data_IF_496181193574
#
_entry.id   IF_496181193574
#
_cell.length_a   1.000
_cell.length_b   1.000
_cell.length_c   1.000
_cell.angle_alpha   90.00
_cell.angle_beta   90.00
_cell.angle_gamma   90.00
#
_symmetry.space_group_name_H-M   'P 1'
#
loop_
_entity.id
_entity.type
_entity.pdbx_description
1 polymer ?
#
# COMPACT_ATOMS: atom_id res chain seq x y z
N UNK A 1 1.00 -1.49 -19.73
CA UNK A 1 0.14 -2.26 -19.83
C UNK A 1 -1.55 -2.67 -19.84
N UNK A 2 -2.04 -2.16 -20.65
CA UNK A 2 -3.79 -2.18 -20.41
C UNK A 2 -4.74 -3.07 -19.72
N UNK A 3 -4.57 -3.58 -19.18
CA UNK A 3 -5.39 -4.94 -17.57
C UNK A 3 -6.69 -3.73 -17.34
N UNK A 4 -7.81 -4.00 -17.47
CA UNK A 4 -9.01 -3.34 -16.95
C UNK A 4 -9.49 -4.45 -16.04
N UNK A 5 -9.74 -3.97 -14.65
CA UNK A 5 -10.45 -4.58 -13.60
C UNK A 5 -11.93 -3.90 -13.23
N UNK A 6 -13.01 -5.04 -13.36
CA UNK A 6 -14.15 -4.36 -13.05
C UNK A 6 -14.61 -4.91 -11.51
N UNK A 7 -15.36 -3.62 -10.99
CA UNK A 7 -15.84 -5.05 -9.53
C UNK A 7 -17.43 -5.30 -9.47
N UNK A 8 -17.40 -6.96 -9.24
CA UNK A 8 -18.74 -7.38 -9.13
C UNK A 8 -19.42 -7.29 -7.79
N UNK A 9 -20.48 -7.65 -7.66
CA UNK A 9 -21.50 -8.23 -6.45
C UNK A 9 -22.28 -9.01 -6.63
N UNK A 10 -22.65 -9.46 -5.53
CA UNK A 10 -23.42 -10.87 -5.54
C UNK A 10 -24.79 -10.61 -6.21
N UNK A 11 -25.68 -9.35 -6.28
CA UNK A 11 -26.58 -8.84 -7.18
C UNK A 11 -25.83 -8.46 -8.69
N UNK A 12 -24.85 -8.33 -9.06
CA UNK A 12 -24.07 -7.75 -10.28
C UNK A 12 -23.18 -8.93 -10.61
N UNK A 13 -23.41 -10.40 -11.23
CA UNK A 13 -22.13 -11.10 -10.81
C UNK A 13 -21.39 -10.81 -12.42
N UNK A 14 -20.23 -11.53 -12.50
CA UNK A 14 -19.43 -11.90 -13.94
C UNK A 14 -19.71 -13.40 -14.50
N UNK A 15 -19.62 -13.27 -15.27
CA UNK A 15 -19.79 -14.42 -16.16
C UNK A 15 -18.20 -14.91 -15.77
N UNK A 16 -17.48 -15.76 -15.43
CA UNK A 16 -16.31 -16.21 -15.81
C UNK A 16 -16.42 -18.01 -15.85
N UNK A 17 -16.13 -18.23 -17.27
CA UNK A 17 -15.91 -19.21 -18.12
C UNK A 17 -17.36 -20.39 -17.72
N UNK A 18 -18.42 -19.51 -17.53
CA UNK A 18 -19.78 -20.51 -17.59
C UNK A 18 -20.22 -20.38 -15.76
N UNK A 19 -19.21 -19.79 -15.02
CA UNK A 19 -20.02 -19.76 -13.08
C UNK A 19 -19.91 -18.05 -13.16
N UNK A 20 -21.19 -17.69 -12.07
CA UNK A 20 -21.85 -16.18 -12.25
C UNK A 20 -20.58 -15.98 -10.75
N UNK A 21 -19.79 -15.16 -10.36
CA UNK A 21 -19.06 -14.87 -9.66
C UNK A 21 -19.45 -13.48 -8.83
N UNK A 22 -19.64 -13.26 -7.42
CA UNK A 22 -19.63 -14.29 -6.74
C UNK A 22 -20.68 -14.74 -6.31
N UNK A 23 -21.52 -14.84 -6.76
CA UNK A 23 -23.20 -15.42 -6.66
C UNK A 23 -22.90 -16.98 -6.47
N UNK A 24 -22.41 -17.72 -7.49
CA UNK A 24 -22.42 -19.21 -7.30
C UNK A 24 -21.09 -20.08 -6.32
N UNK A 25 -20.45 -18.90 -5.89
CA UNK A 25 -19.79 -19.27 -4.17
C UNK A 25 -20.35 -19.66 -3.63
N UNK A 26 -21.14 -17.86 -3.39
CA UNK A 26 -21.84 -17.79 -2.25
C UNK A 26 -23.42 -18.73 -1.84
N UNK A 27 -23.84 -18.70 -2.59
CA UNK A 27 -24.93 -19.65 -2.96
C UNK A 27 -24.58 -20.92 -2.36
N UNK A 28 -23.20 -21.88 -2.99
CA UNK A 28 -23.01 -23.23 -2.60
C UNK A 28 -22.80 -23.91 -3.78
N UNK A 29 -23.22 -23.30 -4.98
CA UNK A 29 -23.13 -23.95 -6.53
C UNK A 29 -21.91 -24.37 -7.07
N UNK A 30 -21.01 -23.31 -6.73
CA UNK A 30 -19.88 -23.31 -6.93
C UNK A 30 -18.83 -23.80 -6.15
N UNK A 31 -18.39 -24.16 -4.74
CA UNK A 31 -18.00 -24.12 -4.17
C UNK A 31 -16.28 -23.18 -4.14
N UNK A 32 -15.68 -22.67 -3.01
CA UNK A 32 -14.44 -22.46 -3.13
C UNK A 32 -13.33 -23.00 -2.66
N UNK A 33 -12.88 -23.30 -3.48
CA UNK A 33 -11.30 -24.12 -2.57
C UNK A 33 -9.73 -23.36 -3.01
N UNK A 34 -9.37 -23.77 -1.55
CA UNK A 34 -7.88 -22.41 -1.79
C UNK A 34 -6.80 -23.49 -1.89
N UNK A 35 -5.75 -23.23 -2.62
CA UNK A 35 -4.54 -24.13 -2.70
C UNK A 35 -4.69 -25.71 -3.66
N UNK A 36 -5.47 -26.62 -3.00
CA UNK A 36 -6.03 -27.79 -3.12
C UNK A 36 -7.23 -27.88 -3.66
N UNK A 37 -7.79 -28.79 -4.69
CA UNK A 37 -9.21 -28.96 -4.62
C UNK A 37 -10.00 -29.79 -4.05
N UNK A 38 -9.23 -30.19 -2.90
CA UNK A 38 -9.62 -30.80 -1.80
C UNK A 38 -10.32 -30.12 -0.77
N UNK A 39 -9.36 -28.78 -0.64
CA UNK A 39 -9.36 -27.92 0.57
C UNK A 39 -10.41 -27.20 0.25
N UNK A 40 -12.00 -27.09 0.62
CA UNK A 40 -12.73 -26.38 0.37
C UNK A 40 -12.92 -25.50 1.78
N UNK A 41 -13.47 -24.42 1.26
CA UNK A 41 -13.49 -23.27 2.24
C UNK A 41 -14.86 -22.40 2.61
N UNK A 42 -15.11 -22.31 3.55
CA UNK A 42 -16.53 -20.92 3.55
C UNK A 42 -16.06 -20.07 3.26
N UNK A 43 -17.78 -19.50 2.44
CA UNK A 43 -17.24 -18.04 1.84
C UNK A 43 -18.31 -17.42 2.23
N UNK A 44 -18.06 -16.37 2.51
CA UNK A 44 -19.26 -15.05 2.81
C UNK A 44 -19.50 -14.07 2.25
N UNK A 45 -20.04 -13.18 1.51
CA UNK A 45 -20.29 -11.82 1.26
C UNK A 45 -20.46 -10.86 2.73
N UNK A 46 -19.28 -10.07 3.15
CA UNK A 46 -19.05 -8.99 4.28
C UNK A 46 -19.25 -7.76 3.34
N UNK A 47 -20.35 -6.70 4.12
CA UNK A 47 -19.84 -5.18 3.50
C UNK A 47 -18.97 -4.67 5.05
N UNK A 48 -18.87 -5.52 6.01
CA UNK A 48 -17.98 -4.52 7.33
C UNK A 48 -16.83 -5.45 7.53
N UNK A 49 -16.85 -6.73 6.85
CA UNK A 49 -14.90 -7.23 6.84
C UNK A 49 -15.02 -7.70 8.40
N UNK A 50 -16.47 -7.30 9.08
CA UNK A 50 -16.94 -8.11 10.66
C UNK A 50 -17.11 -9.69 10.13
N UNK A 51 -17.67 -10.23 11.41
CA UNK A 51 -18.74 -11.50 11.75
C UNK A 51 -17.99 -13.08 11.48
N UNK A 52 -17.01 -13.71 11.29
CA UNK A 52 -17.11 -14.91 10.98
C UNK A 52 -15.68 -15.75 11.40
N UNK A 53 -15.25 -16.27 12.10
CA UNK A 53 -14.13 -17.39 12.39
C UNK A 53 -14.80 -18.28 11.08
N UNK A 54 -13.41 -18.90 10.96
CA UNK A 54 -12.57 -19.76 9.48
C UNK A 54 -13.79 -19.97 8.34
N UNK A 55 -14.17 -18.61 8.02
CA UNK A 55 -14.86 -18.64 6.90
C UNK A 55 -13.97 -17.32 5.95
N UNK A 56 -13.60 -17.44 4.75
CA UNK A 56 -13.23 -16.01 4.02
C UNK A 56 -14.41 -15.28 3.68
N UNK A 57 -14.48 -13.82 4.47
CA UNK A 57 -15.13 -12.51 4.14
C UNK A 57 -15.09 -12.33 3.02
N UNK A 58 -15.59 -12.26 1.70
CA UNK A 58 -15.50 -11.79 0.45
C UNK A 58 -15.86 -10.04 0.59
N UNK A 59 -15.12 -9.39 0.52
CA UNK A 59 -15.06 -8.08 0.96
C UNK A 59 -15.20 -7.61 -0.32
N UNK A 60 -14.49 -7.46 -1.52
CA UNK A 60 -14.85 -7.25 -2.67
C UNK A 60 -14.36 -8.33 -4.03
N UNK A 61 -14.84 -8.45 -4.80
CA UNK A 61 -14.84 -9.00 -6.13
C UNK A 61 -14.38 -8.04 -7.85
N UNK A 62 -13.11 -8.45 -8.01
CA UNK A 62 -13.13 -7.94 -8.94
C UNK A 62 -11.99 -8.78 -10.42
N UNK A 63 -12.57 -8.87 -11.56
CA UNK A 63 -12.42 -9.26 -12.86
C UNK A 63 -12.22 -8.59 -14.01
N UNK A 64 -11.06 -9.19 -14.94
CA UNK A 64 -11.00 -8.40 -16.32
C UNK A 64 -11.81 -9.39 -17.27
N UNK A 65 -12.96 -10.80 -16.94
CA UNK A 65 -13.37 -11.23 -17.88
C UNK A 65 -14.12 -10.74 -19.29
N UNK A 66 -14.38 -9.57 -18.77
CA UNK A 66 -15.03 -8.59 -19.97
C UNK A 66 -14.42 -7.99 -20.76
N UNK A 67 -13.09 -7.98 -20.73
CA UNK A 67 -11.84 -7.23 -21.61
C UNK A 67 -10.57 -8.01 -21.98
N UNK A 68 -10.31 -9.45 -20.87
CA UNK A 68 -9.20 -10.42 -21.25
C UNK A 68 -9.55 -11.27 -22.34
N UNK A 69 -7.99 -11.66 -22.91
CA UNK A 69 -8.45 -12.92 -24.33
C UNK A 69 -8.93 -13.84 -23.44
N UNK A 70 -9.84 -15.14 -24.21
CA UNK A 70 -9.87 -16.14 -23.27
C UNK A 70 -8.68 -17.06 -23.23
N UNK A 71 -8.72 -17.79 -22.00
CA UNK A 71 -7.84 -18.55 -21.31
C UNK A 71 -6.95 -17.26 -20.34
N UNK A 72 -7.21 -16.15 -20.65
CA UNK A 72 -6.23 -14.88 -19.72
C UNK A 72 -7.24 -13.89 -18.67
N UNK A 73 -8.26 -14.90 -18.34
CA UNK A 73 -9.27 -14.11 -17.40
C UNK A 73 -8.77 -14.47 -16.04
N UNK A 74 -8.62 -13.00 -15.11
CA UNK A 74 -8.52 -13.33 -13.77
C UNK A 74 -9.69 -13.27 -13.18
N UNK A 75 -9.79 -13.84 -11.95
CA UNK A 75 -11.11 -13.74 -11.03
C UNK A 75 -10.40 -13.50 -9.72
N UNK A 76 -10.61 -12.05 -9.08
CA UNK A 76 -9.90 -12.26 -7.76
C UNK A 76 -10.89 -11.29 -6.64
N UNK A 77 -10.75 -12.65 -5.63
CA UNK A 77 -11.65 -12.19 -4.12
C UNK A 77 -10.40 -11.96 -3.20
N UNK A 78 -10.98 -10.42 -2.80
CA UNK A 78 -10.49 -9.62 -1.34
C UNK A 78 -11.48 -10.27 -0.61
N UNK A 79 -10.41 -10.97 0.27
CA UNK A 79 -11.25 -11.92 1.80
C UNK A 79 -10.55 -11.49 2.99
N UNK A 80 -11.59 -11.31 3.72
CA UNK A 80 -10.56 -11.24 5.39
C UNK A 80 -10.85 -12.79 5.82
N UNK A 81 -9.81 -13.35 6.04
CA UNK A 81 -10.18 -14.87 6.88
C UNK A 81 -9.16 -14.68 8.37
N UNK A 82 -10.29 -14.94 9.45
CA UNK A 82 -9.73 -15.11 10.68
C UNK A 82 -9.02 -13.55 10.75
N UNK A 83 -9.40 -12.21 10.87
CA UNK A 83 -8.80 -10.89 10.84
C UNK A 83 -7.89 -10.27 9.93
N UNK A 84 -7.44 -11.39 9.48
CA UNK A 84 -6.44 -11.46 8.28
C UNK A 84 -6.61 -11.37 6.92
N UNK A 85 -6.33 -9.66 6.16
CA UNK A 85 -6.69 -9.85 4.51
C UNK A 85 -5.91 -11.07 3.44
N UNK A 86 -6.83 -11.37 2.87
CA UNK A 86 -5.62 -12.17 2.12
C UNK A 86 -6.73 -11.73 0.76
N UNK A 87 -6.15 -11.61 -0.43
CA UNK A 87 -6.13 -11.68 -1.67
C UNK A 87 -5.96 -13.10 -2.81
N UNK A 88 -7.25 -13.53 -2.92
CA UNK A 88 -7.33 -14.77 -3.70
C UNK A 88 -7.55 -14.53 -5.40
N UNK A 89 -6.79 -15.39 -6.07
CA UNK A 89 -7.00 -15.31 -7.49
C UNK A 89 -7.28 -16.48 -7.99
N UNK A 90 -7.66 -16.90 -9.26
CA UNK A 90 -8.23 -18.04 -9.96
C UNK A 90 -8.09 -17.27 -11.18
N UNK A 91 -7.63 -18.73 -12.40
CA UNK A 91 -7.99 -18.71 -13.70
C UNK A 91 -8.43 -19.70 -14.17
N UNK A 92 -8.79 -20.38 -13.17
CA UNK A 92 -9.31 -21.86 -13.86
C UNK A 92 -10.29 -21.72 -14.82
N UNK A 93 -10.20 -22.04 -15.74
CA UNK A 93 -11.15 -21.88 -17.19
C UNK A 93 -11.71 -23.63 -17.77
N UNK A 94 -11.34 -24.16 -17.03
CA UNK A 94 -12.08 -25.77 -17.06
C UNK A 94 -12.02 -26.01 -15.48
N UNK A 95 -13.50 -27.50 -15.64
CA UNK A 95 -14.63 -27.62 -14.73
C UNK A 95 -13.22 -29.17 -13.84
N UNK A 96 -13.30 -29.51 -12.56
CA UNK A 96 -13.05 -30.65 -11.84
C UNK A 96 -13.98 -31.38 -11.43
N UNK A 97 -13.09 -32.26 -10.78
CA UNK A 97 -13.93 -33.68 -10.23
C UNK A 97 -14.78 -33.14 -8.98
N UNK A 98 -14.65 -32.07 -8.38
CA UNK A 98 -15.27 -31.83 -7.21
C UNK A 98 -15.78 -30.93 -7.45
N UNK A 99 -16.41 -30.34 -8.81
CA UNK A 99 -17.39 -29.26 -9.21
C UNK A 99 -16.99 -27.91 -8.58
N UNK A 100 -16.05 -27.65 -7.92
CA UNK A 100 -15.46 -26.77 -7.30
C UNK A 100 -14.79 -25.32 -8.09
N UNK A 101 -14.64 -23.87 -7.81
CA UNK A 101 -13.84 -23.01 -8.24
C UNK A 101 -12.49 -23.17 -7.33
N UNK A 102 -11.43 -23.44 -7.95
CA UNK A 102 -9.77 -23.49 -6.95
C UNK A 102 -9.85 -21.92 -7.22
N UNK A 103 -9.04 -21.18 -6.16
CA UNK A 103 -8.15 -20.44 -6.50
C UNK A 103 -7.02 -20.65 -5.46
N UNK A 104 -5.91 -19.71 -5.34
CA UNK A 104 -4.95 -19.43 -4.87
C UNK A 104 -4.45 -17.89 -4.44
N UNK A 105 -3.70 -17.94 -3.39
CA UNK A 105 -3.11 -16.36 -2.56
C UNK A 105 -2.76 -15.71 -4.13
N UNK A 106 -2.88 -14.76 -4.13
CA UNK A 106 -2.35 -13.64 -5.10
C UNK A 106 -0.55 -13.91 -5.06
N UNK A 107 0.07 -13.86 -5.96
CA UNK A 107 1.87 -13.78 -5.92
C UNK A 107 1.38 -12.21 -6.29
N UNK A 108 0.80 -11.28 -5.90
CA UNK A 108 0.89 -9.57 -6.75
C UNK A 108 1.25 -9.30 -5.31
N UNK A 109 2.15 -8.89 -4.93
CA UNK A 109 2.30 -8.67 -4.22
C UNK A 109 1.87 -6.99 -3.84
N UNK A 110 1.69 -6.15 -4.71
CA UNK A 110 0.75 -4.64 -4.78
C UNK A 110 -0.12 -4.98 -4.20
N UNK A 111 -1.25 -6.06 -4.83
CA UNK A 111 -2.96 -6.12 -4.39
C UNK A 111 -2.72 -6.65 -2.80
N UNK A 112 -1.16 -7.57 -2.89
CA UNK A 112 -2.03 -7.94 -0.66
C UNK A 112 -1.26 -6.66 0.10
N UNK A 113 -0.32 -6.12 -0.46
CA UNK A 113 0.04 -5.03 0.22
C UNK A 113 -0.80 -4.04 0.49
N UNK A 114 -1.31 -3.27 -0.79
CA UNK A 114 -2.29 -2.34 -0.59
C UNK A 114 -3.97 -2.94 0.13
N UNK A 115 -4.16 -4.27 0.15
CA UNK A 115 -5.56 -4.93 0.51
C UNK A 115 -4.93 -4.99 1.85
N UNK A 116 -3.76 -5.14 2.44
CA UNK A 116 -3.64 -5.23 3.54
C UNK A 116 -3.88 -4.14 4.33
N UNK A 117 -3.34 -2.78 3.71
CA UNK A 117 -3.19 -1.45 4.33
C UNK A 117 -4.62 -0.49 4.40
N UNK A 118 -5.54 -1.47 3.51
CA UNK A 118 -7.07 -0.98 4.21
C UNK A 118 -7.88 -1.91 4.88
N UNK A 119 -7.63 -2.95 4.80
CA UNK A 119 -8.05 -3.82 6.01
C UNK A 119 -7.61 -3.57 7.32
N UNK A 120 -6.40 -3.04 7.91
CA UNK A 120 -5.81 -2.86 8.79
C UNK A 120 -6.03 -1.15 9.55
N UNK A 121 -6.41 -0.65 8.54
CA UNK A 121 -7.09 0.44 8.83
C UNK A 121 -8.57 0.47 9.66
N UNK A 122 -9.09 -0.67 8.63
CA UNK A 122 -10.75 -0.96 9.34
C UNK A 122 -10.96 -1.72 10.44
N UNK A 123 -10.06 -2.57 11.42
CA UNK A 123 -9.83 -2.63 12.87
C UNK A 123 -8.78 -2.23 14.29
N UNK A 124 -9.53 -1.13 14.30
CA UNK A 124 -8.55 -0.49 15.38
C UNK A 124 -9.57 0.46 16.03
N UNK A 125 -10.95 -0.06 16.39
CA UNK A 125 -11.73 -0.05 17.87
C UNK A 125 -11.10 -0.72 18.85
N UNK A 126 -9.80 -0.30 19.52
CA UNK A 126 -9.70 -0.65 20.70
C UNK A 126 -8.09 -1.51 20.55
N UNK A 127 -7.10 -1.33 21.10
CA UNK A 127 -5.98 -1.62 22.03
C UNK A 127 -5.34 -3.03 21.23
N UNK A 128 -3.88 -3.13 21.28
CA UNK A 128 -2.40 -2.84 22.08
C UNK A 128 -1.65 -3.07 20.48
N UNK A 129 -1.23 -2.20 19.89
CA UNK A 129 -0.29 -1.82 20.31
C UNK A 129 0.51 -0.25 20.21
N UNK A 130 -0.21 0.61 21.05
CA UNK A 130 0.36 2.27 20.80
C UNK A 130 1.88 2.05 20.18
N UNK A 131 2.79 2.17 19.50
CA UNK A 131 4.04 2.21 19.35
C UNK A 131 4.22 3.96 19.22
N UNK A 132 4.41 3.99 20.97
CA UNK A 132 4.70 5.60 21.12
C UNK A 132 4.98 6.80 20.00
N UNK A 133 3.55 7.19 19.92
CA UNK A 133 3.18 8.50 19.01
C UNK A 133 3.91 9.77 19.90
N UNK A 134 4.40 9.93 20.98
CA UNK A 134 5.05 10.64 21.75
C UNK A 134 6.14 11.19 22.08
N UNK A 135 7.05 9.79 22.04
CA UNK A 135 8.37 10.37 21.86
C UNK A 135 8.94 10.64 20.29
N UNK A 136 9.34 11.85 20.34
CA UNK A 136 10.10 12.58 19.53
C UNK A 136 11.21 11.43 18.65
N UNK A 137 11.03 12.13 17.12
CA UNK A 137 11.86 10.88 17.07
C UNK A 137 13.57 11.11 16.92
N UNK A 138 14.55 10.48 16.48
CA UNK A 138 15.65 11.07 16.79
C UNK A 138 16.34 11.48 15.55
N UNK A 139 18.03 12.64 16.40
CA UNK A 139 18.06 13.14 15.14
C UNK A 139 18.98 12.22 14.36
N UNK A 140 19.39 13.31 13.19
CA UNK A 140 19.44 12.02 11.66
C UNK A 140 20.90 12.64 10.94
N UNK A 141 21.78 11.89 10.57
CA UNK A 141 22.88 12.11 10.12
C UNK A 141 22.82 11.93 8.50
N UNK A 142 23.77 12.66 7.60
CA UNK A 142 23.77 13.05 6.44
C UNK A 142 23.15 11.46 5.62
N UNK A 143 24.33 10.48 6.48
CA UNK A 143 24.36 8.90 5.57
C UNK A 143 22.86 8.45 5.99
N UNK A 144 22.62 8.28 7.36
CA UNK A 144 21.09 7.75 8.10
C UNK A 144 19.70 8.68 6.54
N UNK A 145 20.38 10.22 6.39
CA UNK A 145 19.09 10.65 5.39
C UNK A 145 18.97 10.09 3.96
N UNK A 146 20.69 9.85 3.47
CA UNK A 146 20.76 8.81 1.93
C UNK A 146 20.19 7.83 2.78
N UNK A 147 20.70 7.39 2.86
CA UNK A 147 19.63 5.92 3.27
C UNK A 147 18.78 5.79 3.61
N UNK A 148 17.88 6.37 4.60
CA UNK A 148 16.25 6.15 4.70
C UNK A 148 15.70 6.99 2.41
N UNK A 149 16.05 7.56 2.10
CA UNK A 149 16.05 7.77 0.92
C UNK A 149 16.32 6.57 0.37
N UNK A 150 17.53 6.06 0.00
CA UNK A 150 17.48 5.12 -0.64
C UNK A 150 16.65 3.63 0.02
N UNK A 151 16.32 3.40 0.75
CA UNK A 151 14.84 2.51 1.19
C UNK A 151 13.68 2.85 0.68
N UNK A 152 13.33 4.20 0.58
CA UNK A 152 11.92 4.53 0.01
C UNK A 152 12.14 4.54 -1.52
N UNK A 153 13.11 4.62 -2.22
CA UNK A 153 13.36 4.53 -3.84
C UNK A 153 13.45 2.99 -4.15
N UNK A 154 14.00 2.09 -2.83
CA UNK A 154 13.67 0.38 -2.98
C UNK A 154 12.29 -0.20 -3.32
N UNK A 155 11.86 0.58 -2.60
CA UNK A 155 10.20 0.08 -2.28
C UNK A 155 9.27 0.59 -3.07
N UNK A 156 10.01 1.44 -4.07
CA UNK A 156 8.47 2.57 -5.31
C UNK A 156 9.13 1.80 -6.51
N UNK A 157 10.57 1.50 -6.92
CA UNK A 157 11.22 1.30 -8.04
C UNK A 157 11.42 -0.17 -8.20
N UNK A 158 11.02 -0.87 -8.03
CA UNK A 158 11.28 -2.54 -8.72
C UNK A 158 11.89 -2.63 -9.93
N UNK A 159 13.26 -2.99 -10.06
CA UNK A 159 13.70 -3.39 -11.13
C UNK A 159 14.21 -2.34 -11.52
N UNK A 160 14.14 -0.84 -10.81
CA UNK A 160 15.42 -0.09 -11.23
C UNK A 160 17.02 0.21 -10.99
N UNK A 161 17.80 0.52 -11.90
CA UNK A 161 19.39 0.27 -11.28
C UNK A 161 19.48 1.71 -10.75
N UNK A 162 19.04 1.78 -9.43
CA UNK A 162 19.89 3.26 -8.57
C UNK A 162 20.65 3.84 -8.47
N UNK A 163 21.92 2.87 -8.44
CA UNK A 163 23.50 3.18 -8.87
C UNK A 163 23.58 4.14 -9.86
N UNK A 164 22.95 3.58 -11.22
CA UNK A 164 22.83 4.25 -12.37
C UNK A 164 22.56 5.32 -12.47
N UNK A 165 21.53 5.45 -11.51
CA UNK A 165 20.39 7.01 -12.24
C UNK A 165 21.25 7.96 -10.80
N UNK A 166 21.75 7.41 -10.38
CA UNK A 166 22.81 8.31 -9.52
C UNK A 166 24.26 8.97 -10.01
N UNK A 167 24.38 7.98 -10.96
CA UNK A 167 25.41 8.26 -11.24
C UNK A 167 25.94 8.64 -12.94
N UNK A 168 24.94 8.85 -13.58
CA UNK A 168 24.64 9.22 -14.66
C UNK A 168 23.36 10.41 -14.78
N UNK A 169 23.43 10.70 -12.96
CA UNK A 169 22.84 12.29 -12.96
C UNK A 169 21.23 12.05 -13.76
N UNK A 170 20.69 11.12 -13.81
CA UNK A 170 19.07 11.18 -13.37
C UNK A 170 18.54 11.39 -12.19
N UNK A 171 19.01 11.01 -10.77
CA UNK A 171 18.88 12.06 -9.57
C UNK A 171 20.27 12.45 -9.62
N UNK A 172 20.18 14.48 -9.39
CA UNK A 172 21.09 14.87 -9.76
C UNK A 172 21.24 15.61 -8.55
N UNK A 173 20.30 16.04 -7.68
CA UNK A 173 20.78 16.28 -5.97
C UNK A 173 19.79 15.83 -5.09
N UNK A 174 20.19 15.78 -4.15
CA UNK A 174 18.87 15.27 -2.77
C UNK A 174 19.12 16.60 -2.32
N UNK A 175 17.92 17.15 -1.56
CA UNK A 175 18.04 18.01 -0.90
C UNK A 175 17.51 17.23 0.78
N UNK A 176 18.13 17.67 1.86
CA UNK A 176 18.20 17.14 2.87
C UNK A 176 17.87 18.43 4.02
N UNK A 177 16.13 18.51 4.28
CA UNK A 177 15.80 19.09 5.31
C UNK A 177 15.36 18.93 6.67
N UNK A 178 15.65 19.80 7.81
CA UNK A 178 15.07 19.59 8.53
C UNK A 178 13.39 20.24 8.54
N UNK A 179 12.22 19.54 8.67
CA UNK A 179 10.60 20.04 8.33
C UNK A 179 10.24 20.23 9.94
N UNK A 180 10.72 20.01 11.36
CA UNK A 180 10.37 19.88 12.23
C UNK A 180 9.62 21.40 12.58
N UNK A 181 8.13 21.37 13.19
CA UNK A 181 7.40 22.41 13.07
C UNK A 181 6.86 23.28 12.03
N UNK A 182 7.17 22.49 10.87
CA UNK A 182 6.50 23.28 9.28
C UNK A 182 5.44 22.81 9.18
N UNK A 183 4.45 23.34 8.50
CA UNK A 183 3.14 22.70 8.42
C UNK A 183 3.24 21.62 7.42
N UNK A 184 2.27 20.43 7.73
CA UNK A 184 2.19 19.19 6.86
C UNK A 184 1.67 19.57 5.71
N UNK A 185 1.16 20.49 5.25
CA UNK A 185 0.39 21.03 3.82
C UNK A 185 1.04 22.22 3.56
N UNK A 186 2.04 22.41 3.73
CA UNK A 186 2.97 23.70 2.72
C UNK A 186 1.90 25.06 2.85
N UNK A 187 1.25 25.32 3.56
CA UNK A 187 0.33 26.44 3.86
C UNK A 187 -0.57 26.39 2.70
N UNK A 188 -0.89 25.44 1.87
CA UNK A 188 -2.08 25.66 1.00
C UNK A 188 -3.13 25.89 1.21
N UNK A 189 -3.44 25.40 2.79
CA UNK A 189 -5.14 25.23 3.12
C UNK A 189 -4.52 26.01 4.69
N UNK A 190 -5.15 27.48 4.93
CA UNK A 190 -5.09 28.17 6.40
C UNK A 190 -5.77 27.51 7.52
N UNK A 191 -6.69 26.67 7.09
CA UNK A 191 -7.24 25.51 8.38
C UNK A 191 -6.50 24.38 8.79
N UNK A 192 -5.55 24.07 8.10
CA UNK A 192 -4.61 22.88 8.40
C UNK A 192 -3.31 23.85 9.51
N UNK A 193 -4.02 23.60 10.84
CA UNK A 193 -2.34 24.05 11.30
C UNK A 193 -1.81 22.23 12.12
N UNK A 194 -2.03 21.54 11.65
CA UNK A 194 -1.21 20.20 11.49
C UNK A 194 0.08 20.37 11.15
N UNK A 195 1.41 20.65 12.14
CA UNK A 195 2.52 20.07 12.03
C UNK A 195 3.28 19.12 12.12
N UNK A 196 4.76 19.05 11.33
CA UNK A 196 5.29 17.61 11.46
C UNK A 196 6.44 18.00 12.46
N UNK A 197 6.13 16.54 13.50
CA UNK A 197 6.40 16.15 15.02
C UNK A 197 8.64 17.20 14.86
N UNK A 198 8.63 17.43 16.02
CA UNK A 198 10.49 17.43 16.25
C UNK A 198 10.98 16.19 15.91
N UNK A 199 12.33 16.32 15.05
CA UNK A 199 13.33 15.70 14.71
C UNK A 199 13.04 14.53 13.06
N UNK A 200 11.65 16.02 12.67
CA UNK A 200 11.27 14.98 11.32
C UNK A 200 11.86 15.71 10.52
N UNK A 201 12.33 15.03 8.84
CA UNK A 201 12.80 15.73 8.24
C UNK A 201 12.69 14.98 6.68
N UNK A 202 12.58 15.95 5.51
CA UNK A 202 12.81 15.61 4.48
C UNK A 202 14.36 15.14 3.78
N UNK A 203 13.84 14.36 2.83
CA UNK A 203 14.90 14.22 1.74
C UNK A 203 13.96 14.34 0.47
N UNK A 204 14.40 14.85 -0.57
CA UNK A 204 13.77 15.35 -1.54
C UNK A 204 15.07 15.52 -3.10
N UNK A 205 14.43 14.44 -3.98
CA UNK A 205 15.69 14.19 -4.91
C UNK A 205 15.18 15.53 -6.28
N UNK A 206 16.07 15.90 -7.41
CA UNK A 206 15.88 16.91 -8.40
C UNK A 206 16.56 15.86 -9.36
N UNK A 207 15.92 15.69 -10.20
CA UNK A 207 14.01 16.47 -10.49
C UNK A 207 13.45 15.86 -9.36
N UNK A 208 12.67 16.76 -9.11
CA UNK A 208 11.44 16.38 -7.95
C UNK A 208 10.36 15.00 -8.43
N UNK A 209 10.54 14.78 -10.24
CA UNK A 209 9.95 13.59 -10.49
C UNK A 209 10.60 12.12 -9.74
N UNK A 210 12.03 12.26 -9.34
CA UNK A 210 12.85 11.35 -8.61
C UNK A 210 12.24 10.62 -6.75
N UNK A 211 11.23 11.88 -6.68
CA UNK A 211 10.55 11.31 -5.40
C UNK A 211 11.13 12.00 -3.93
N UNK A 212 10.35 11.66 -2.82
CA UNK A 212 10.14 12.48 -1.96
C UNK A 212 9.86 11.91 -0.91
N UNK A 213 10.38 11.86 0.32
CA UNK A 213 10.28 10.87 1.56
C UNK A 213 10.38 11.95 2.83
N UNK A 214 8.73 12.16 3.83
CA UNK A 214 9.17 12.68 4.95
C UNK A 214 9.52 11.43 6.26
N UNK A 215 10.44 11.86 7.14
CA UNK A 215 10.84 10.70 8.18
C UNK A 215 11.70 10.90 9.39
N UNK A 216 10.65 10.33 9.93
CA UNK A 216 11.75 10.09 11.43
C UNK A 216 12.57 9.32 11.98
N UNK A 217 13.29 9.21 12.52
CA UNK A 217 14.20 8.00 12.91
C UNK A 217 13.73 7.01 14.52
N UNK A 218 13.46 5.82 14.35
CA UNK A 218 13.38 5.66 15.80
C UNK A 218 14.33 4.66 16.05
N UNK A 219 15.43 4.28 15.47
CA UNK A 219 15.89 2.99 15.58
C UNK A 219 17.43 3.52 14.82
N UNK A 220 18.74 3.06 15.12
CA UNK A 220 19.52 2.70 14.40
C UNK A 220 19.26 2.44 12.73
N UNK A 221 18.78 1.07 12.59
CA UNK A 221 17.57 0.60 11.51
C UNK A 221 16.57 0.39 11.47
N UNK A 222 15.68 1.69 12.04
CA UNK A 222 14.37 1.40 12.07
C UNK A 222 14.04 3.33 11.72
N UNK A 223 12.76 3.16 10.70
CA UNK A 223 12.13 4.81 10.50
C UNK A 223 11.22 4.98 10.65
N UNK A 224 10.23 5.42 10.52
CA UNK A 224 8.79 5.84 10.61
C UNK A 224 8.30 7.10 9.29
N UNK A 225 7.65 6.73 8.12
CA UNK A 225 7.34 7.44 7.50
C UNK A 225 6.74 7.98 6.97
N UNK A 226 6.03 9.76 7.01
CA UNK A 226 4.77 10.28 7.06
C UNK A 226 4.59 10.19 5.54
N UNK A 227 3.50 9.46 5.14
CA UNK A 227 2.81 9.55 3.97
C UNK A 227 2.20 11.11 3.09
N UNK A 228 2.99 12.34 2.93
CA UNK A 228 2.94 13.31 2.62
C UNK A 228 3.21 13.23 1.31
N UNK A 229 2.05 14.08 0.61
CA UNK A 229 2.48 14.02 -0.73
C UNK A 229 3.29 14.91 -1.53
N UNK A 230 4.01 14.28 -2.33
CA UNK A 230 5.16 15.77 -3.43
C UNK A 230 4.47 16.56 -3.53
N UNK A 231 2.84 16.94 -3.77
CA UNK A 231 2.45 18.09 -4.41
C UNK A 231 1.10 17.74 -3.74
N UNK A 232 0.29 19.10 -4.16
CA UNK A 232 -1.14 19.04 -3.17
C UNK A 232 -2.02 19.78 -4.46
N UNK A 233 -2.08 18.56 -5.38
CA UNK A 233 -2.61 19.15 -6.63
C UNK A 233 -4.23 18.38 -6.43
N UNK A 234 -4.36 17.71 -5.75
CA UNK A 234 -6.02 17.91 -5.54
C UNK A 234 -6.48 19.18 -5.36
N UNK A 235 -7.51 19.90 -5.92
CA UNK A 235 -8.06 20.80 -5.75
C UNK A 235 -9.16 20.89 -4.29
N UNK A 236 -9.59 19.52 -4.17
CA UNK A 236 -10.12 19.35 -2.46
C UNK A 236 -9.04 20.65 -1.23
N UNK A 237 -7.80 20.85 -1.56
CA UNK A 237 -6.44 20.62 -0.83
C UNK A 237 -7.18 22.43 -0.43
N UNK A 238 -7.34 22.96 -1.31
CA UNK A 238 -7.85 24.70 -1.13
C UNK A 238 -9.67 24.77 -1.40
N UNK A 239 -10.24 23.84 -1.49
CA UNK A 239 -11.80 23.94 -1.40
C UNK A 239 -12.42 23.58 -0.30
N UNK A 240 -11.63 22.43 0.18
CA UNK A 240 -12.54 21.65 1.12
C UNK A 240 -11.64 21.49 2.48
N UNK A 241 -11.72 22.52 3.28
CA UNK A 241 -11.12 22.84 4.76
C UNK A 241 -11.03 21.54 5.67
N UNK A 242 -12.38 20.87 5.97
CA UNK A 242 -12.55 19.95 6.61
C UNK A 242 -11.53 18.13 6.19
N UNK A 243 -11.70 18.50 4.78
CA UNK A 243 -11.16 17.60 4.10
C UNK A 243 -9.67 17.39 3.92
N UNK A 244 -8.99 18.69 3.96
CA UNK A 244 -7.67 18.90 4.13
C UNK A 244 -7.28 19.03 5.61
N UNK A 245 -7.67 19.00 6.56
CA UNK A 245 -7.40 19.42 7.61
C UNK A 245 -7.53 17.85 8.11
N UNK A 246 -8.35 17.40 7.84
CA UNK A 246 -8.97 15.29 8.04
C UNK A 246 -7.37 14.99 7.47
N UNK A 247 -7.19 15.10 5.83
CA UNK A 247 -6.21 14.00 5.58
C UNK A 247 -4.41 14.72 5.80
N UNK A 248 -4.50 15.81 6.43
CA UNK A 248 -3.53 16.59 7.67
C UNK A 248 -2.80 15.54 8.71
N UNK A 249 -4.21 15.10 9.14
CA UNK A 249 -3.97 14.21 9.90
C UNK A 249 -3.73 13.05 9.88
N UNK A 250 -4.18 12.75 9.29
CA UNK A 250 -4.32 10.87 8.61
C UNK A 250 -2.81 11.10 8.61
N UNK A 251 -1.93 11.63 7.10
CA UNK A 251 -0.72 11.85 7.28
C UNK A 251 0.38 11.21 8.77
N UNK A 252 -0.11 12.43 9.46
CA UNK A 252 0.79 12.39 10.87
C UNK A 252 0.38 11.19 11.89
N UNK A 253 -0.67 11.11 11.94
CA UNK A 253 -1.53 9.77 12.56
C UNK A 253 -1.28 8.39 12.18
N UNK A 254 -1.14 8.31 10.92
CA UNK A 254 -0.54 6.64 10.53
C UNK A 254 0.72 6.71 9.75
N UNK A 255 1.39 6.82 10.41
CA UNK A 255 2.46 6.67 9.71
C UNK A 255 3.69 5.38 9.86
N UNK A 256 4.32 4.75 8.49
CA UNK A 256 4.55 3.56 8.34
C UNK A 256 6.06 3.39 8.81
N UNK A 257 5.95 2.17 9.81
CA UNK A 257 7.41 2.22 10.32
C UNK A 257 7.90 1.10 9.36
N UNK A 258 9.04 1.44 9.05
CA UNK A 258 10.08 1.23 7.91
C UNK A 258 11.27 0.28 8.76
N UNK A 259 12.29 -0.72 8.10
CA UNK A 259 13.57 -1.27 8.31
C UNK A 259 14.23 -0.16 7.22
N UNK A 260 15.38 0.10 7.76
CA UNK A 260 16.06 0.62 6.46
C UNK A 260 16.67 -0.47 5.51
N UNK A 261 16.83 -0.22 4.48
CA UNK A 261 17.61 -1.53 3.39
C UNK A 261 19.06 -1.35 3.50
N UNK A 262 19.51 -2.25 3.39
CA UNK A 262 20.58 -2.49 3.34
C UNK A 262 21.54 -2.00 2.19
N UNK A 263 22.35 -1.38 2.31
CA UNK A 263 23.07 -0.47 1.19
C UNK A 263 24.61 -0.79 1.68
N UNK A 264 25.52 -0.19 0.70
CA UNK A 264 27.04 -0.52 0.87
C UNK A 264 27.59 0.73 0.78
N UNK A 265 28.85 0.78 1.15
CA UNK A 265 29.48 1.86 1.26
C UNK A 265 29.57 2.71 -0.02
N UNK A 266 30.04 1.79 -1.00
CA UNK A 266 30.04 2.87 -2.34
C UNK A 266 28.60 3.73 -2.56
N UNK A 267 27.35 3.35 -2.64
CA UNK A 267 26.38 3.30 -3.07
C UNK A 267 25.73 4.47 -2.09
N UNK A 268 25.94 4.08 -0.57
CA UNK A 268 25.93 5.50 0.22
C UNK A 268 26.52 6.91 0.11
N UNK A 269 27.85 6.65 -0.57
CA UNK A 269 28.82 7.53 -0.73
C UNK A 269 28.56 8.56 -1.84
N UNK A 270 27.94 7.70 -3.28
CA UNK A 270 26.81 8.23 -4.25
C UNK A 270 25.66 8.93 -4.18
N UNK A 271 25.74 8.72 -3.24
CA UNK A 271 24.27 9.32 -2.64
C UNK A 271 24.52 10.73 -1.57
N UNK A 272 25.56 10.65 -0.81
CA UNK A 272 26.11 11.46 -0.28
C UNK A 272 26.46 12.30 -1.07
N UNK A 273 27.73 12.56 -2.19
CA UNK A 273 28.02 13.17 -3.06
C UNK A 273 26.64 14.29 -4.20
N UNK A 274 25.54 13.90 -3.66
CA UNK A 274 24.54 14.48 -4.18
C UNK A 274 24.21 15.28 -3.40
N UNK A 275 24.21 14.90 -1.94
CA UNK A 275 23.52 16.01 -0.90
C UNK A 275 23.36 17.16 -0.68
N UNK A 276 22.32 17.98 -0.47
CA UNK A 276 22.34 19.59 -0.36
C UNK A 276 21.67 19.58 0.77
N UNK A 277 22.05 20.55 1.39
CA UNK A 277 21.51 21.26 3.04
C UNK A 277 20.74 22.66 2.78
#
# INVERSE_FOLDING_TARGET
>A
MKQKYVSYTPSSPVDFYGTEAPADQLSGKYPVSVDDVNNEVAVKWSTTGQEAQNTYLIVACYSDATSAGYADKHLYFFTIYNGKPVVLVTMQNQGNARNNLGFRETENVNLKNGFNKIVGTSSSANSNTATDNGSAGLPVSDDQAVQAFYTFLRQHEEGSDIYNSFKQDEIQLLFFNDVSGKNVASDVNKAVTRVFPKNTYEVRAQPHSEGQVYFQRISDDTIRVFNVPDAFQDDRWTKNSAWAVAQANNYMDYPKVMKLSPTDSTMLNLMKSKLTH
#
